data_IF_056241378751
#
_entry.id   IF_056241378751
#
_cell.length_a   1.000
_cell.length_b   1.000
_cell.length_c   1.000
_cell.angle_alpha   90.00
_cell.angle_beta   90.00
_cell.angle_gamma   90.00
#
_symmetry.space_group_name_H-M   'P 1'
#
loop_
_entity.id
_entity.type
_entity.pdbx_description
1 polymer ?
#
# COMPACT_ATOMS: atom_id res chain seq x y z
N UNK A 1 25.69 42.86 4.57
CA UNK A 1 24.66 42.94 5.52
C UNK A 1 23.21 42.08 4.71
N UNK A 2 22.56 43.55 3.92
CA UNK A 2 21.42 43.59 3.25
C UNK A 2 21.21 42.53 2.20
N UNK A 3 22.10 42.49 1.17
CA UNK A 3 22.06 41.64 0.51
C UNK A 3 21.62 40.32 0.81
N UNK A 4 22.70 39.50 1.76
CA UNK A 4 22.10 38.58 2.29
C UNK A 4 20.75 38.07 2.91
N UNK A 5 20.14 39.02 3.93
CA UNK A 5 18.68 39.14 4.14
C UNK A 5 17.70 38.95 2.86
N UNK A 6 18.13 40.06 1.49
CA UNK A 6 17.26 39.75 0.44
C UNK A 6 17.47 38.58 -0.40
N UNK A 7 18.67 38.28 -0.22
CA UNK A 7 18.51 36.42 -1.20
C UNK A 7 17.71 35.69 -0.36
N UNK A 8 17.68 35.04 1.08
CA UNK A 8 16.99 34.12 2.24
C UNK A 8 15.48 34.61 1.95
N UNK A 9 15.39 36.10 1.80
CA UNK A 9 13.90 35.70 1.90
C UNK A 9 12.82 35.50 0.64
N UNK A 10 13.91 35.90 -0.56
CA UNK A 10 13.96 35.65 -2.15
C UNK A 10 13.45 33.95 -2.04
N UNK A 11 14.45 33.18 -1.57
CA UNK A 11 14.45 31.34 -1.46
C UNK A 11 13.27 30.86 -1.01
N UNK A 12 12.99 32.00 0.13
CA UNK A 12 11.99 31.49 1.52
C UNK A 12 10.77 31.71 0.43
N UNK A 13 10.53 33.00 -0.68
CA UNK A 13 8.84 33.17 -1.00
C UNK A 13 8.98 31.93 -2.55
N UNK A 14 10.50 31.58 -3.11
CA UNK A 14 10.32 30.34 -4.01
C UNK A 14 9.99 29.21 -3.46
N UNK A 15 10.18 28.91 -2.25
CA UNK A 15 9.73 27.41 -1.29
C UNK A 15 8.68 27.11 -1.30
N UNK A 16 8.08 28.53 -0.87
CA UNK A 16 6.52 28.47 -0.04
C UNK A 16 5.32 28.71 -1.84
N UNK A 17 5.84 29.48 -2.28
CA UNK A 17 4.98 29.16 -3.93
C UNK A 17 5.25 28.04 -4.88
N UNK A 18 6.24 27.50 -4.34
CA UNK A 18 6.35 26.07 -5.00
C UNK A 18 6.07 24.86 -4.53
N UNK A 19 5.92 24.84 -2.45
CA UNK A 19 4.85 24.27 -1.80
C UNK A 19 3.66 24.69 -2.57
N UNK A 20 3.06 25.34 -2.83
CA UNK A 20 1.66 25.85 -3.09
C UNK A 20 1.34 25.01 -4.58
N UNK A 21 2.53 25.27 -5.14
CA UNK A 21 1.95 24.57 -6.52
C UNK A 21 2.28 23.28 -6.50
N UNK A 22 2.71 22.20 -6.03
CA UNK A 22 2.93 21.06 -5.54
C UNK A 22 2.03 20.46 -4.79
N UNK A 23 1.29 20.69 -3.93
CA UNK A 23 0.33 20.54 -3.70
C UNK A 23 -1.50 20.55 -4.00
N UNK A 24 -1.10 21.91 -4.81
CA UNK A 24 -1.94 21.82 -6.11
C UNK A 24 -2.00 20.68 -7.37
N UNK A 25 -0.70 20.31 -7.68
CA UNK A 25 -0.47 19.21 -8.42
C UNK A 25 -0.35 17.87 -8.06
N UNK A 26 -0.54 17.69 -6.49
CA UNK A 26 -0.75 15.99 -5.84
C UNK A 26 -2.10 16.15 -5.33
N UNK A 27 -2.48 17.15 -5.25
CA UNK A 27 -4.31 17.42 -5.25
C UNK A 27 -5.40 16.77 -6.51
N UNK A 28 -4.18 17.32 -7.16
CA UNK A 28 -4.95 17.15 -8.65
C UNK A 28 -4.52 14.98 -9.29
N UNK A 29 -3.19 14.55 -8.69
CA UNK A 29 -2.56 13.52 -8.98
C UNK A 29 -3.08 12.43 -8.14
N UNK A 30 -4.09 13.18 -7.10
CA UNK A 30 -4.73 11.85 -6.39
C UNK A 30 -6.30 12.06 -6.36
N UNK A 31 -6.64 13.02 -7.69
CA UNK A 31 -7.74 12.95 -8.10
C UNK A 31 -8.08 12.70 -9.23
N UNK A 32 -6.94 12.25 -10.35
CA UNK A 32 -7.08 12.40 -11.33
C UNK A 32 -8.16 11.08 -12.04
N UNK A 33 -8.14 10.12 -11.47
CA UNK A 33 -9.12 8.90 -12.37
C UNK A 33 -10.40 9.23 -12.06
N UNK A 34 -10.97 10.69 -11.29
CA UNK A 34 -12.30 11.34 -11.17
C UNK A 34 -12.49 12.33 -12.07
N UNK A 35 -11.12 13.34 -12.01
CA UNK A 35 -11.17 13.98 -12.98
C UNK A 35 -11.50 13.71 -15.11
N UNK A 36 -10.63 12.08 -14.98
CA UNK A 36 -11.01 11.75 -16.09
C UNK A 36 -12.54 11.32 -16.42
N UNK A 37 -12.98 10.69 -15.41
CA UNK A 37 -14.79 10.23 -15.34
C UNK A 37 -15.49 11.17 -15.78
N UNK A 38 -15.41 12.38 -14.64
CA UNK A 38 -16.56 13.17 -14.44
C UNK A 38 -16.41 14.76 -14.93
N UNK A 39 -15.07 15.32 -15.24
CA UNK A 39 -14.66 15.94 -15.77
C UNK A 39 -14.08 17.02 -14.82
N UNK A 40 -12.86 17.82 -15.06
CA UNK A 40 -12.05 18.79 -14.24
C UNK A 40 -12.76 19.17 -12.88
N UNK A 41 -13.73 20.09 -13.40
CA UNK A 41 -14.75 21.09 -12.46
C UNK A 41 -15.76 19.75 -10.96
N UNK A 42 -15.90 19.03 -11.53
CA UNK A 42 -17.09 17.91 -10.65
C UNK A 42 -15.79 17.22 -9.82
N UNK A 43 -14.58 16.54 -10.47
CA UNK A 43 -13.52 15.57 -9.87
C UNK A 43 -13.30 16.20 -9.04
N UNK A 44 -12.49 17.87 -8.96
CA UNK A 44 -12.03 18.79 -7.91
C UNK A 44 -12.96 18.90 -6.69
N UNK A 45 -14.04 19.34 -7.15
CA UNK A 45 -14.67 19.79 -5.79
C UNK A 45 -15.41 18.76 -5.04
N UNK A 46 -16.20 17.22 -6.03
CA UNK A 46 -17.20 16.62 -5.32
C UNK A 46 -16.78 15.05 -5.16
N UNK A 47 -15.38 14.86 -5.64
CA UNK A 47 -15.17 13.23 -5.84
C UNK A 47 -14.63 12.75 -3.92
N UNK A 48 -14.98 13.63 -3.13
CA UNK A 48 -14.68 12.78 -1.82
C UNK A 48 -16.14 12.08 -1.32
N UNK A 49 -16.83 10.90 -2.18
CA UNK A 49 -17.83 10.29 -1.20
C UNK A 49 -17.64 9.87 -0.06
N UNK A 50 -17.01 10.07 0.71
CA UNK A 50 -16.61 9.60 2.05
C UNK A 50 -16.85 11.19 3.16
N UNK A 51 -18.34 10.85 4.33
CA UNK A 51 -17.74 11.93 5.44
C UNK A 51 -16.91 12.09 5.72
N UNK A 52 -15.31 13.29 5.10
CA UNK A 52 -14.23 13.41 6.27
C UNK A 52 -14.89 13.83 7.63
N UNK A 53 -14.28 13.60 8.57
CA UNK A 53 -14.78 13.99 10.04
C UNK A 53 -13.52 15.43 9.94
N UNK A 54 -13.76 16.39 10.99
CA UNK A 54 -12.72 17.53 10.51
C UNK A 54 -11.19 17.61 10.75
N UNK A 55 -11.16 15.72 11.74
CA UNK A 55 -9.95 15.73 11.81
C UNK A 55 -9.16 14.87 11.23
N UNK A 56 -10.07 14.40 9.93
CA UNK A 56 -9.37 13.70 9.02
C UNK A 56 -9.29 14.97 7.61
N UNK A 57 -9.91 15.55 7.60
CA UNK A 57 -9.55 17.02 6.55
C UNK A 57 -8.48 17.66 7.12
N UNK A 58 -8.23 17.58 8.37
CA UNK A 58 -6.52 18.25 9.17
C UNK A 58 -5.54 17.33 8.45
N UNK A 59 -5.67 16.46 8.90
CA UNK A 59 -4.28 15.20 8.81
C UNK A 59 -4.07 15.30 6.68
N UNK A 60 -5.11 15.13 6.33
CA UNK A 60 -5.12 15.05 4.65
C UNK A 60 -4.20 16.49 4.44
N UNK A 61 -4.88 17.61 4.73
CA UNK A 61 -4.31 18.77 4.80
C UNK A 61 -3.05 18.90 4.80
N UNK A 62 -2.03 18.60 6.00
CA UNK A 62 -1.12 18.46 6.98
C UNK A 62 -0.19 17.57 5.88
N UNK A 63 -0.60 16.70 5.51
CA UNK A 63 -0.01 14.93 4.38
C UNK A 63 0.42 15.97 3.08
N UNK A 64 -0.83 16.72 2.64
CA UNK A 64 -0.51 17.60 1.91
C UNK A 64 0.93 18.52 1.72
N UNK A 65 0.30 19.40 2.89
CA UNK A 65 1.75 20.45 2.73
C UNK A 65 3.25 19.84 3.47
N UNK A 66 3.18 19.04 3.75
CA UNK A 66 4.59 18.71 4.31
C UNK A 66 4.59 17.55 3.01
N UNK A 67 3.86 16.45 2.04
CA UNK A 67 4.62 16.80 0.40
C UNK A 67 5.05 17.81 -0.10
N UNK A 68 4.09 18.98 -0.60
CA UNK A 68 4.37 20.37 -0.91
C UNK A 68 5.93 21.23 -0.51
N UNK A 69 6.12 20.58 0.88
CA UNK A 69 7.38 21.26 1.25
C UNK A 69 9.14 20.73 1.01
N UNK A 70 8.25 19.26 0.14
CA UNK A 70 9.65 18.52 -0.49
C UNK A 70 10.05 18.56 -1.40
N UNK A 71 8.85 19.66 -2.36
CA UNK A 71 9.35 20.02 -3.81
C UNK A 71 10.71 20.04 -4.25
N UNK A 72 11.23 20.96 -3.20
CA UNK A 72 12.50 21.43 -3.99
C UNK A 72 13.51 20.13 -4.23
N UNK A 73 13.67 18.51 -3.23
CA UNK A 73 14.23 17.51 -3.02
C UNK A 73 13.77 16.78 -4.48
N UNK A 74 11.98 16.91 -4.61
CA UNK A 74 11.83 15.95 -5.55
C UNK A 74 12.50 16.44 -7.18
N UNK A 75 12.61 17.72 -7.58
CA UNK A 75 13.04 18.49 -8.88
C UNK A 75 14.55 17.71 -8.77
N UNK A 76 15.97 17.52 -7.70
CA UNK A 76 16.94 16.95 -7.59
C UNK A 76 17.02 15.77 -7.66
N UNK A 77 16.01 14.36 -6.90
CA UNK A 77 15.64 13.20 -7.35
C UNK A 77 15.20 12.82 -8.21
N UNK A 78 14.87 13.98 -9.75
CA UNK A 78 14.48 13.62 -11.00
C UNK A 78 15.91 13.11 -11.97
N UNK A 79 16.93 13.95 -11.68
CA UNK A 79 17.68 14.06 -12.87
C UNK A 79 18.69 12.87 -13.14
N UNK A 80 18.27 11.69 -12.52
CA UNK A 80 19.34 10.61 -12.88
C UNK A 80 18.51 9.04 -13.72
N UNK A 81 17.35 9.38 -13.48
CA UNK A 81 16.73 8.58 -14.33
C UNK A 81 15.71 7.72 -15.61
N UNK A 82 16.24 7.78 -16.92
CA UNK A 82 15.70 7.61 -17.64
C UNK A 82 15.37 6.25 -18.04
N UNK A 83 16.10 5.57 -17.22
CA UNK A 83 16.05 4.40 -18.07
C UNK A 83 14.90 3.19 -16.89
N UNK A 84 14.71 3.45 -15.42
CA UNK A 84 14.09 2.64 -14.73
C UNK A 84 12.79 2.81 -14.46
N UNK A 85 11.67 3.35 -15.00
CA UNK A 85 10.62 3.25 -15.24
C UNK A 85 9.76 2.32 -15.38
N UNK A 86 10.39 1.41 -15.06
CA UNK A 86 9.32 -0.15 -14.77
C UNK A 86 8.88 -0.86 -13.34
N UNK A 87 9.99 -0.03 -12.51
CA UNK A 87 9.66 -0.85 -11.07
C UNK A 87 9.20 -0.16 -9.53
N UNK A 88 8.62 1.00 -9.87
CA UNK A 88 8.05 2.22 -9.24
C UNK A 88 6.83 1.86 -9.30
N UNK A 89 5.44 1.25 -9.17
CA UNK A 89 4.37 1.24 -9.08
C UNK A 89 3.92 -0.46 -8.18
N UNK A 90 5.16 -1.15 -7.87
CA UNK A 90 5.39 -2.41 -7.61
C UNK A 90 5.22 -1.87 -5.85
N UNK A 91 6.01 -0.66 -5.49
CA UNK A 91 6.52 -0.40 -4.34
C UNK A 91 5.11 0.62 -3.43
N UNK A 92 3.59 0.55 -3.79
CA UNK A 92 2.84 0.78 -3.27
C UNK A 92 1.95 -0.01 -2.07
N UNK A 93 2.46 -0.90 -2.04
CA UNK A 93 1.81 -2.47 -1.38
C UNK A 93 2.73 -3.50 -0.70
N UNK A 94 3.76 -3.89 -1.08
CA UNK A 94 4.78 -3.95 -0.93
C UNK A 94 5.85 -2.24 -0.46
N UNK A 95 5.07 -1.56 -0.29
CA UNK A 95 5.16 -0.50 0.60
C UNK A 95 4.43 -0.54 2.22
N UNK A 96 2.83 -1.22 1.76
CA UNK A 96 2.39 -1.13 3.34
C UNK A 96 2.97 -2.41 3.99
N UNK A 97 3.18 -3.30 3.61
CA UNK A 97 3.60 -4.65 4.01
C UNK A 97 5.06 -4.69 4.17
N UNK A 98 6.11 -4.35 5.43
CA UNK A 98 7.46 -4.39 5.48
C UNK A 98 7.93 -5.36 5.05
N UNK A 99 9.59 -5.22 4.62
CA UNK A 99 10.02 -6.73 3.98
C UNK A 99 10.32 -7.52 5.04
N UNK A 100 9.81 -7.49 6.28
CA UNK A 100 9.62 -8.57 7.64
C UNK A 100 8.48 -9.15 7.49
N UNK A 101 7.33 -8.60 6.91
CA UNK A 101 6.26 -9.12 6.99
C UNK A 101 5.88 -10.02 5.81
N UNK A 102 6.59 -9.92 4.66
CA UNK A 102 6.86 -10.46 3.46
C UNK A 102 8.05 -11.56 3.60
N UNK A 103 8.63 -11.38 3.99
CA UNK A 103 9.87 -12.54 4.26
C UNK A 103 8.77 -13.63 5.13
N UNK A 104 8.10 -12.85 6.38
CA UNK A 104 7.60 -14.22 7.21
C UNK A 104 5.96 -14.55 6.62
N UNK A 105 5.48 -14.09 5.69
CA UNK A 105 4.36 -14.68 4.84
C UNK A 105 5.00 -15.96 4.37
N UNK A 106 6.13 -15.12 3.16
CA UNK A 106 7.23 -16.29 2.62
C UNK A 106 7.57 -17.92 3.37
N UNK A 107 7.92 -17.30 4.31
CA UNK A 107 8.17 -18.53 4.82
C UNK A 107 6.90 -19.41 5.16
N UNK A 108 6.02 -18.88 6.19
CA UNK A 108 5.21 -19.59 6.49
C UNK A 108 4.34 -20.56 5.52
N UNK A 109 4.38 -19.88 3.73
CA UNK A 109 3.56 -20.42 3.00
C UNK A 109 4.75 -21.90 3.14
N UNK A 110 5.86 -21.47 2.50
CA UNK A 110 6.82 -22.91 2.86
C UNK A 110 6.84 -23.92 3.34
N UNK A 111 6.58 -23.57 4.85
CA UNK A 111 6.92 -24.35 5.80
C UNK A 111 5.53 -24.89 6.55
N UNK A 112 4.36 -24.43 5.41
CA UNK A 112 2.86 -25.10 5.85
C UNK A 112 2.77 -26.62 5.14
N UNK A 113 2.18 -27.50 5.45
CA UNK A 113 2.14 -28.85 5.32
C UNK A 113 1.56 -29.02 3.88
N UNK A 114 1.38 -29.20 2.78
CA UNK A 114 0.47 -29.67 1.82
C UNK A 114 -0.82 -29.64 1.66
N UNK A 115 -1.48 -30.55 2.62
CA UNK A 115 -2.57 -30.43 2.71
C UNK A 115 -2.88 -28.85 2.84
N UNK A 116 -2.64 -28.25 3.90
CA UNK A 116 -3.16 -27.05 4.22
C UNK A 116 -2.78 -26.14 3.57
N UNK A 117 -1.60 -26.19 2.63
CA UNK A 117 -1.64 -24.93 1.85
C UNK A 117 -2.64 -25.30 0.77
N UNK A 118 -2.78 -26.37 -0.02
CA UNK A 118 -3.82 -26.92 -0.90
C UNK A 118 -5.46 -26.52 -0.44
N UNK A 119 -6.03 -26.34 0.95
CA UNK A 119 -6.81 -25.62 1.15
C UNK A 119 -6.69 -24.56 0.80
N UNK A 120 -5.70 -23.21 1.12
CA UNK A 120 -5.86 -22.08 1.17
C UNK A 120 -5.63 -21.58 -0.65
N UNK A 121 -4.84 -22.59 -1.12
CA UNK A 121 -4.72 -22.26 -2.74
C UNK A 121 -6.34 -22.62 -3.08
N UNK A 122 -7.05 -23.43 -3.10
CA UNK A 122 -8.39 -23.81 -3.49
C UNK A 122 -9.57 -22.37 -3.42
N UNK A 123 -9.32 -22.46 -1.65
CA UNK A 123 -10.04 -20.72 -1.40
C UNK A 123 -9.60 -19.97 -1.99
N UNK A 124 -8.59 -19.48 -2.26
CA UNK A 124 -8.11 -18.24 -3.41
C UNK A 124 -8.39 -18.98 -4.77
N UNK A 125 -7.86 -19.75 -5.18
CA UNK A 125 -8.99 -19.97 -6.64
C UNK A 125 -10.39 -20.07 -6.57
N UNK A 126 -11.13 -20.58 -5.65
CA UNK A 126 -12.72 -19.75 -5.34
C UNK A 126 -12.60 -18.57 -5.71
N UNK A 127 -12.24 -17.80 -4.55
CA UNK A 127 -12.12 -16.37 -4.31
C UNK A 127 -11.86 -16.02 -5.80
N UNK A 128 -11.18 -16.39 -6.26
CA UNK A 128 -10.55 -15.51 -7.68
C UNK A 128 -11.78 -15.72 -8.60
N UNK A 129 -12.37 -16.84 -8.82
CA UNK A 129 -13.76 -16.68 -9.81
C UNK A 129 -15.23 -16.62 -9.17
N UNK A 130 -15.35 -16.47 -8.10
CA UNK A 130 -16.87 -15.94 -7.57
C UNK A 130 -16.90 -14.93 -6.70
N UNK A 131 -15.38 -14.27 -6.27
CA UNK A 131 -15.39 -13.16 -5.29
C UNK A 131 -16.25 -13.34 -4.52
N UNK A 132 -16.38 -14.70 -3.52
CA UNK A 132 -16.71 -14.82 -1.89
C UNK A 132 -15.86 -14.88 -1.15
N UNK A 133 -15.66 -13.56 -0.60
CA UNK A 133 -14.61 -13.21 0.73
C UNK A 133 -15.12 -13.88 1.73
N UNK A 134 -16.28 -14.12 2.11
CA UNK A 134 -16.49 -15.27 3.41
C UNK A 134 -15.91 -16.93 3.51
N UNK A 135 -16.32 -17.24 2.19
CA UNK A 135 -15.29 -18.85 1.78
C UNK A 135 -13.21 -18.50 2.12
N UNK A 136 -12.98 -17.38 1.88
CA UNK A 136 -11.59 -16.84 1.75
C UNK A 136 -11.37 -16.53 3.37
N UNK A 137 -12.27 -15.80 3.98
CA UNK A 137 -11.94 -15.60 5.52
C UNK A 137 -11.69 -17.21 6.18
N UNK A 138 -12.77 -17.95 6.24
CA UNK A 138 -13.21 -19.14 6.44
C UNK A 138 -11.86 -19.86 6.18
N UNK A 139 -10.84 -20.31 5.45
CA UNK A 139 -10.01 -21.11 5.17
C UNK A 139 -8.69 -20.17 5.77
N UNK A 140 -8.67 -18.89 6.14
CA UNK A 140 -7.70 -18.37 6.97
C UNK A 140 -7.99 -18.34 8.37
N UNK A 141 -9.05 -18.31 8.83
CA UNK A 141 -9.23 -18.66 10.21
C UNK A 141 -9.14 -20.22 10.81
N UNK A 142 -8.42 -20.75 10.13
CA UNK A 142 -7.78 -22.11 10.12
C UNK A 142 -6.73 -21.96 10.94
N UNK A 143 -6.54 -22.86 12.49
CA UNK A 143 -5.49 -22.94 13.80
C UNK A 143 -4.07 -22.59 12.90
N UNK A 144 -4.14 -23.22 11.53
CA UNK A 144 -2.46 -23.60 10.79
C UNK A 144 -1.93 -21.98 10.61
N UNK A 145 -2.83 -21.12 10.09
CA UNK A 145 -2.54 -19.62 9.63
C UNK A 145 -1.64 -19.54 10.16
N UNK A 146 -2.21 -18.50 11.87
CA UNK A 146 -1.87 -17.94 12.53
C UNK A 146 -0.52 -18.73 13.26
N UNK A 147 -0.51 -20.46 13.78
CA UNK A 147 0.61 -20.75 13.80
C UNK A 147 1.78 -20.59 13.04
N UNK A 148 1.57 -20.67 11.58
CA UNK A 148 3.06 -20.69 10.74
C UNK A 148 3.36 -19.39 10.81
N UNK A 149 2.73 -18.44 10.56
CA UNK A 149 3.06 -16.93 10.60
C UNK A 149 3.60 -16.63 12.08
N UNK A 150 3.29 -17.10 13.09
CA UNK A 150 4.09 -16.80 14.34
C UNK A 150 5.04 -17.64 14.51
N UNK A 151 5.65 -18.90 14.19
CA UNK A 151 6.57 -19.51 13.52
C UNK A 151 7.72 -18.54 13.24
N UNK A 152 7.33 -18.12 12.04
CA UNK A 152 8.47 -16.98 10.97
C UNK A 152 8.63 -15.54 11.64
N UNK A 153 7.51 -15.34 12.30
CA UNK A 153 8.19 -13.99 13.05
C UNK A 153 9.37 -14.07 13.78
N UNK A 154 9.63 -15.00 14.23
CA UNK A 154 10.79 -15.77 15.14
C UNK A 154 12.10 -14.91 14.21
N UNK A 155 12.27 -15.21 12.79
CA UNK A 155 13.25 -15.76 11.92
C UNK A 155 13.17 -13.94 11.74
N UNK A 156 12.26 -13.47 11.14
CA UNK A 156 12.19 -12.89 9.90
C UNK A 156 11.64 -11.66 10.31
N UNK A 157 10.74 -11.26 11.75
CA UNK A 157 10.22 -10.37 12.23
C UNK A 157 11.19 -9.51 13.45
N UNK A 158 12.68 -9.91 13.86
CA UNK A 158 13.02 -9.74 14.55
C UNK A 158 13.08 -8.29 15.37
N UNK A 159 13.39 -7.52 13.83
CA UNK A 159 13.92 -5.73 14.63
C UNK A 159 12.04 -5.54 14.83
N UNK A 160 10.84 -5.62 14.22
CA UNK A 160 9.35 -5.07 14.78
C UNK A 160 9.17 -5.75 16.19
N UNK A 161 9.65 -7.33 16.65
CA UNK A 161 9.38 -7.94 17.70
C UNK A 161 10.11 -7.30 18.91
N UNK A 162 11.69 -7.39 18.58
CA UNK A 162 12.21 -6.02 19.31
C UNK A 162 11.96 -5.18 20.23
N UNK A 163 11.50 -4.22 18.99
CA UNK A 163 10.95 -2.41 19.17
C UNK A 163 9.65 -2.57 19.76
N UNK A 164 8.71 -3.53 19.05
CA UNK A 164 7.34 -2.96 19.26
C UNK A 164 6.98 -3.50 20.77
N UNK A 165 6.97 -2.84 22.18
CA UNK A 165 6.30 -3.49 23.18
C UNK A 165 4.89 -3.55 23.10
N UNK A 166 4.10 -2.98 22.17
CA UNK A 166 2.45 -2.90 22.15
C UNK A 166 1.84 -3.96 21.90
N UNK A 167 0.99 -4.84 22.30
CA UNK A 167 0.40 -5.94 21.58
C UNK A 167 -0.69 -5.23 20.13
N UNK A 168 -0.93 -3.99 20.52
CA UNK A 168 -1.64 -3.39 18.94
C UNK A 168 -0.91 -3.36 17.97
N UNK A 169 0.57 -3.00 18.62
CA UNK A 169 1.62 -3.11 16.91
C UNK A 169 2.05 -4.58 16.37
N UNK A 170 1.88 -5.39 17.51
CA UNK A 170 2.33 -6.68 16.80
C UNK A 170 0.94 -7.75 16.02
N UNK A 171 -0.65 -7.32 16.88
CA UNK A 171 -1.61 -7.06 15.89
C UNK A 171 -1.43 -6.89 14.65
N UNK A 172 -1.20 -5.35 14.38
CA UNK A 172 -1.21 -5.34 12.94
C UNK A 172 -0.05 -5.47 12.03
N UNK A 173 1.26 -5.95 12.84
CA UNK A 173 1.97 -6.31 12.18
C UNK A 173 1.91 -8.05 11.54
N UNK A 174 0.74 -8.49 12.43
CA UNK A 174 0.36 -10.06 12.21
C UNK A 174 -0.80 -9.95 11.24
N UNK A 175 -1.60 -8.89 11.40
CA UNK A 175 -2.88 -8.12 10.03
C UNK A 175 -2.28 -8.80 8.85
N UNK A 176 -1.17 -7.42 8.50
CA UNK A 176 -0.75 -7.18 7.02
C UNK A 176 0.18 -8.33 6.43
N UNK A 177 0.40 -9.20 7.55
CA UNK A 177 1.33 -10.44 7.13
C UNK A 177 0.95 -11.49 6.67
N UNK A 178 -0.81 -11.53 7.05
CA UNK A 178 -1.36 -12.82 6.38
C UNK A 178 -2.13 -12.02 5.60
N UNK A 179 -2.70 -10.94 5.13
CA UNK A 179 -2.93 -9.87 4.19
C UNK A 179 -1.84 -10.34 2.97
N UNK A 180 -0.45 -10.27 3.08
CA UNK A 180 0.51 -10.46 1.96
C UNK A 180 0.52 -11.91 2.33
N UNK A 181 0.16 -12.85 2.77
CA UNK A 181 0.02 -14.33 2.68
C UNK A 181 -1.15 -14.54 1.56
N UNK A 182 -1.89 -14.08 1.97
CA UNK A 182 -2.93 -13.63 0.84
C UNK A 182 -3.11 -13.51 -0.28
N UNK A 183 -2.23 -12.77 -0.57
CA UNK A 183 -1.29 -11.78 -2.20
C UNK A 183 -0.36 -12.86 -2.65
N UNK A 184 0.32 -13.27 -1.46
CA UNK A 184 1.18 -14.75 -2.54
C UNK A 184 0.41 -15.83 -2.99
N UNK A 185 -0.73 -16.27 -2.25
CA UNK A 185 -1.12 -17.63 -3.03
C UNK A 185 -2.01 -17.13 -4.05
N UNK A 186 -2.49 -15.97 -4.19
CA UNK A 186 -3.22 -15.40 -5.38
C UNK A 186 -2.43 -15.39 -6.63
N UNK A 187 -1.18 -14.70 -6.35
CA UNK A 187 -0.12 -15.01 -7.62
C UNK A 187 0.36 -16.43 -7.91
N UNK A 188 0.20 -17.41 -6.48
CA UNK A 188 0.95 -18.44 -7.26
C UNK A 188 -0.58 -19.19 -8.08
N UNK A 189 -1.89 -18.99 -7.38
CA UNK A 189 -3.16 -19.34 -8.39
C UNK A 189 -3.09 -18.78 -9.87
N UNK A 190 -2.96 -17.57 -10.01
CA UNK A 190 -2.95 -17.21 -11.27
C UNK A 190 -1.96 -17.36 -12.21
N UNK A 191 -0.57 -17.72 -11.53
CA UNK A 191 0.16 -18.19 -12.04
C UNK A 191 0.01 -20.09 -12.60
N UNK A 192 -0.45 -20.77 -11.94
CA UNK A 192 -0.87 -21.69 -12.00
C UNK A 192 -1.93 -21.81 -13.29
N UNK A 193 -3.14 -20.91 -12.97
CA UNK A 193 -4.08 -20.54 -14.11
C UNK A 193 -3.59 -19.59 -15.37
N UNK A 194 -2.26 -19.79 -16.00
CA UNK A 194 -1.54 -19.65 -17.09
C UNK A 194 -1.30 -18.00 -16.76
N UNK A 195 -1.12 -17.35 -16.44
CA UNK A 195 -1.22 -15.46 -16.24
C UNK A 195 0.69 -15.82 -16.35
N UNK A 196 0.79 -14.86 -17.38
CA UNK A 196 2.24 -14.33 -17.16
C UNK A 196 2.27 -12.75 -16.54
N UNK A 197 3.62 -12.70 -16.45
CA UNK A 197 4.18 -11.69 -15.59
C UNK A 197 3.68 -10.20 -16.05
N UNK A 198 3.18 -9.95 -16.95
CA UNK A 198 2.61 -8.78 -17.48
C UNK A 198 0.94 -8.42 -17.00
N UNK A 199 0.14 -9.46 -17.25
CA UNK A 199 -1.49 -9.71 -16.59
C UNK A 199 -1.28 -9.77 -14.96
N UNK A 200 -0.20 -10.06 -14.29
CA UNK A 200 0.16 -10.23 -13.14
C UNK A 200 0.37 -8.82 -12.37
N UNK A 201 0.75 -8.12 -13.16
CA UNK A 201 1.00 -6.85 -12.99
C UNK A 201 0.22 -5.87 -12.96
N UNK A 202 -0.85 -5.93 -13.73
CA UNK A 202 -1.99 -5.23 -14.51
C UNK A 202 -3.20 -5.75 -13.18
N UNK A 203 -3.86 -6.71 -13.03
CA UNK A 203 -4.38 -8.01 -11.41
C UNK A 203 -3.45 -7.05 -10.31
N UNK A 204 -2.49 -6.08 -10.35
CA UNK A 204 -2.02 -5.83 -8.92
C UNK A 204 -2.63 -4.68 -8.68
N UNK A 205 -3.83 -4.09 -9.22
CA UNK A 205 -4.34 -3.20 -9.33
C UNK A 205 -5.84 -2.91 -8.52
N UNK A 206 -6.19 -4.04 -9.27
CA UNK A 206 -7.67 -3.89 -9.03
C UNK A 206 -7.94 -5.08 -7.93
N UNK A 207 -7.62 -6.10 -7.68
CA UNK A 207 -7.94 -7.49 -6.81
C UNK A 207 -7.30 -6.47 -5.62
N UNK A 208 -5.74 -5.80 -5.71
CA UNK A 208 -5.48 -5.03 -4.39
C UNK A 208 -6.40 -4.12 -3.84
N UNK A 209 -7.26 -3.05 -4.54
CA UNK A 209 -8.23 -2.45 -4.08
C UNK A 209 -9.27 -3.28 -3.22
N UNK A 210 -9.86 -4.42 -4.30
CA UNK A 210 -10.76 -5.88 -3.42
C UNK A 210 -9.86 -6.22 -2.17
N UNK A 211 -9.13 -6.33 -2.08
CA UNK A 211 -8.03 -6.88 -0.81
C UNK A 211 -7.70 -5.77 0.39
N UNK A 212 -7.65 -4.13 -0.30
CA UNK A 212 -7.90 -3.35 0.69
C UNK A 212 -9.09 -2.62 1.07
N UNK A 213 -10.64 -3.38 0.35
CA UNK A 213 -11.53 -2.80 0.85
C UNK A 213 -12.30 -3.87 1.88
N UNK A 214 -11.96 -4.60 1.57
CA UNK A 214 -12.38 -6.14 1.93
C UNK A 214 -11.72 -5.78 3.94
N UNK A 215 -9.95 -5.55 4.24
CA UNK A 215 -9.42 -5.40 4.96
C UNK A 215 -9.93 -3.69 5.83
N UNK A 216 -11.03 -2.73 5.19
CA UNK A 216 -11.14 -1.77 5.79
C UNK A 216 -12.38 -1.47 6.41
N UNK A 217 -13.35 -2.70 6.04
CA UNK A 217 -14.83 -2.59 6.27
C UNK A 217 -14.87 -3.29 7.54
N UNK A 218 -13.75 -3.93 8.27
CA UNK A 218 -13.70 -4.12 9.95
C UNK A 218 -12.46 -3.68 10.96
N UNK A 219 -11.81 -2.08 10.01
CA UNK A 219 -11.36 -1.64 11.57
C UNK A 219 -12.03 -0.14 12.01
#
# INVERSE_FOLDING_TARGET
MNTIKGLAIGIFAVWILGTGLARIIYAFDDRKECIDKEGWLKGLFWCDETPKTRYGVGAYSTELWIKGLSWPLLLFTETDHEVTKSVSMTKKLVSMATKEQTNSASCALIEMPAPQKTLLLKATDLFAKTKDSIALSKAFDIDEVPLYLTKCFQVHATVTLQNRNNERDFIHFYDLSERNMRMLLFVEVARSNGMNSAELKSLKNDIWNEFYRLNYEYY
#
